data_IF_937211960054
#
_entry.id   IF_937211960054
#
_cell.length_a   1.000
_cell.length_b   1.000
_cell.length_c   1.000
_cell.angle_alpha   90.00
_cell.angle_beta   90.00
_cell.angle_gamma   90.00
#
_symmetry.space_group_name_H-M   'P 1'
#
loop_
_entity.id
_entity.type
_entity.pdbx_description
1 polymer ?
#
# COMPACT_ATOMS: atom_id res chain seq x y z
N UNK A 1 -43.75 -15.26 -14.88
CA UNK A 1 -43.01 -16.30 -14.03
C UNK A 1 -41.64 -16.34 -14.60
N UNK A 2 -41.23 -16.84 -15.85
CA UNK A 2 -40.35 -16.96 -16.37
C UNK A 2 -39.19 -15.53 -16.36
N UNK A 3 -39.53 -14.58 -16.69
CA UNK A 3 -38.79 -13.22 -16.34
C UNK A 3 -38.45 -12.58 -14.82
N UNK A 4 -39.26 -13.05 -13.65
CA UNK A 4 -39.07 -13.04 -12.59
C UNK A 4 -37.90 -14.07 -11.98
N UNK A 5 -37.51 -15.16 -12.41
CA UNK A 5 -36.97 -16.21 -12.25
C UNK A 5 -35.59 -15.82 -12.92
N UNK A 6 -35.61 -15.40 -13.76
CA UNK A 6 -33.64 -14.90 -14.46
C UNK A 6 -33.40 -13.50 -13.64
N UNK A 7 -34.43 -12.95 -13.00
CA UNK A 7 -33.80 -11.64 -11.94
C UNK A 7 -33.40 -11.96 -10.90
N UNK A 8 -34.19 -13.32 -10.45
CA UNK A 8 -33.48 -13.68 -9.46
C UNK A 8 -32.21 -14.20 -9.17
N UNK A 9 -31.72 -15.38 -10.48
CA UNK A 9 -30.81 -15.54 -10.64
C UNK A 9 -29.54 -15.04 -10.88
N UNK A 10 -30.05 -13.65 -11.47
CA UNK A 10 -29.13 -12.38 -11.99
C UNK A 10 -28.44 -11.82 -10.55
N UNK A 11 -29.46 -11.76 -9.22
CA UNK A 11 -28.71 -10.87 -7.84
C UNK A 11 -28.46 -11.88 -7.12
N UNK A 12 -27.90 -13.51 -7.34
CA UNK A 12 -27.19 -14.54 -7.02
C UNK A 12 -25.68 -14.27 -7.44
N UNK A 13 -25.57 -13.94 -8.27
CA UNK A 13 -24.08 -13.98 -8.90
C UNK A 13 -23.00 -12.30 -8.48
N UNK A 14 -24.13 -11.73 -7.75
CA UNK A 14 -23.18 -10.32 -7.61
C UNK A 14 -22.94 -10.39 -6.15
N UNK A 15 -22.38 -11.47 -5.53
CA UNK A 15 -22.43 -11.28 -4.12
C UNK A 15 -20.47 -11.72 -3.51
N UNK A 16 -19.99 -11.82 -4.58
CA UNK A 16 -18.48 -11.71 -4.24
C UNK A 16 -17.89 -10.28 -4.83
N UNK A 17 -18.26 -9.11 -4.23
CA UNK A 17 -16.95 -8.30 -4.68
C UNK A 17 -16.02 -8.21 -3.15
N UNK A 18 -15.23 -8.73 -3.07
CA UNK A 18 -14.33 -8.64 -1.78
C UNK A 18 -13.17 -7.76 -2.27
N UNK A 19 -13.77 -6.23 -1.56
CA UNK A 19 -13.30 -5.16 -1.14
C UNK A 19 -11.88 -5.75 -0.69
N UNK A 20 -10.74 -4.85 -1.16
CA UNK A 20 -9.30 -4.58 -0.11
C UNK A 20 -9.37 -3.54 0.98
N UNK A 21 -9.77 -3.64 1.77
CA UNK A 21 -10.23 -2.83 2.76
C UNK A 21 -8.94 -2.05 3.40
N UNK A 22 -8.08 -1.54 2.41
CA UNK A 22 -6.86 -0.42 2.47
C UNK A 22 -7.61 0.86 2.62
N UNK A 23 -7.30 1.84 3.97
CA UNK A 23 -7.62 2.54 4.58
C UNK A 23 -7.06 3.84 4.11
N UNK A 24 -5.59 3.70 4.11
CA UNK A 24 -4.90 4.52 3.41
C UNK A 24 -3.22 4.53 3.77
N UNK A 25 -2.23 5.44 3.49
CA UNK A 25 -1.39 5.12 3.30
C UNK A 25 -0.52 6.31 3.63
N UNK A 26 1.16 5.96 3.41
CA UNK A 26 1.96 7.32 3.21
C UNK A 26 3.05 6.91 3.03
N UNK A 27 3.44 7.94 1.99
CA UNK A 27 4.82 7.36 1.14
C UNK A 27 6.15 8.28 2.04
N UNK A 28 6.93 8.04 2.16
CA UNK A 28 7.95 9.17 3.01
C UNK A 28 9.35 8.66 2.09
N UNK A 29 9.80 9.69 1.84
CA UNK A 29 11.21 9.65 1.31
C UNK A 29 12.57 10.58 2.00
N UNK A 30 13.20 10.12 2.58
CA UNK A 30 14.42 10.83 3.24
C UNK A 30 15.92 10.62 2.37
N UNK A 31 16.32 11.96 2.30
CA UNK A 31 17.95 12.48 1.42
C UNK A 31 18.84 11.70 2.88
N UNK A 32 19.41 10.54 3.25
CA UNK A 32 20.41 10.45 3.85
C UNK A 32 21.62 11.15 3.34
N UNK A 33 22.25 11.39 2.31
CA UNK A 33 23.80 11.47 1.77
C UNK A 33 23.22 11.84 0.38
N UNK A 34 24.15 12.72 -0.64
CA UNK A 34 23.83 13.12 -2.12
C UNK A 34 23.78 11.72 -2.84
N UNK A 35 22.84 11.69 -3.41
CA UNK A 35 22.05 10.40 -4.35
C UNK A 35 21.81 9.64 -3.45
N UNK A 36 21.46 9.31 -2.13
CA UNK A 36 20.62 7.92 -1.36
C UNK A 36 19.57 8.76 -0.62
N UNK A 37 18.51 7.49 -1.28
CA UNK A 37 17.09 7.97 -0.16
C UNK A 37 16.84 6.48 0.10
N UNK A 38 16.34 6.96 1.23
CA UNK A 38 15.80 6.29 2.12
C UNK A 38 14.31 6.25 1.62
N UNK A 39 13.01 5.14 1.38
CA UNK A 39 11.98 5.38 1.26
C UNK A 39 11.15 4.82 2.26
N UNK A 40 10.17 5.31 3.04
CA UNK A 40 9.26 4.48 3.88
C UNK A 40 7.94 4.46 3.36
N UNK A 41 7.14 3.02 3.32
CA UNK A 41 5.80 3.42 2.99
C UNK A 41 4.93 2.72 3.85
N UNK A 42 4.14 3.76 4.54
CA UNK A 42 3.19 3.00 5.49
C UNK A 42 1.65 2.63 5.11
N UNK A 43 1.55 1.80 5.22
CA UNK A 43 -0.07 1.76 4.75
C UNK A 43 -0.76 0.70 6.11
N UNK A 44 -2.37 1.19 6.19
CA UNK A 44 -3.34 0.69 7.12
C UNK A 44 -4.17 -0.16 6.75
N UNK A 45 -4.80 -0.92 7.14
CA UNK A 45 -5.70 -2.59 6.69
C UNK A 45 -6.72 -2.04 7.68
N UNK A 46 -7.78 -2.03 7.31
CA UNK A 46 -8.93 -2.86 7.77
C UNK A 46 -8.72 -4.15 8.29
N UNK A 47 -8.87 -4.85 9.68
CA UNK A 47 -8.39 -5.84 10.19
C UNK A 47 -9.45 -7.36 9.31
N UNK A 48 -10.49 -7.21 8.49
CA UNK A 48 -11.71 -7.47 8.13
C UNK A 48 -11.40 -7.71 6.71
N UNK A 49 -9.99 -7.18 6.16
CA UNK A 49 -10.20 -6.79 4.74
C UNK A 49 -9.34 -7.96 4.40
N UNK A 50 -8.96 -7.83 2.99
CA UNK A 50 -8.41 -8.82 2.54
C UNK A 50 -6.45 -8.74 3.25
N UNK A 51 -5.62 -10.30 3.36
CA UNK A 51 -4.49 -10.05 4.21
C UNK A 51 -3.40 -9.25 3.16
N UNK A 52 -2.90 -8.17 3.78
CA UNK A 52 -1.83 -7.42 3.22
C UNK A 52 -0.24 -7.79 2.12
N UNK A 53 -0.40 -7.61 1.49
CA UNK A 53 0.69 -8.47 0.18
C UNK A 53 2.10 -8.21 1.23
N UNK A 54 3.09 -9.08 0.67
CA UNK A 54 4.00 -9.01 1.54
C UNK A 54 5.37 -8.04 0.47
N UNK A 55 4.87 -8.00 -0.72
CA UNK A 55 5.73 -7.53 -1.14
C UNK A 55 5.21 -5.94 -2.15
N UNK A 56 5.42 -5.13 -2.00
CA UNK A 56 5.08 -3.46 -2.51
C UNK A 56 6.00 -3.09 -3.32
N UNK A 57 5.27 -2.46 -4.69
CA UNK A 57 6.67 -1.60 -5.55
C UNK A 57 6.04 -1.00 -5.57
N UNK A 58 7.11 0.30 -5.98
CA UNK A 58 7.05 1.55 -5.93
C UNK A 58 7.99 1.83 -6.88
N UNK A 59 7.16 2.71 -7.87
CA UNK A 59 8.14 3.26 -9.00
C UNK A 59 8.57 4.67 -8.66
N UNK A 60 9.56 5.03 -9.47
CA UNK A 60 10.44 6.06 -9.51
C UNK A 60 10.53 7.01 -11.36
N UNK A 61 9.87 7.92 -10.84
CA UNK A 61 9.74 8.63 -11.78
C UNK A 61 10.27 9.81 -12.45
N UNK A 62 11.39 10.27 -13.44
CA UNK A 62 11.88 11.22 -13.70
C UNK A 62 11.21 12.39 -13.73
N UNK A 63 12.07 14.18 -14.37
CA UNK A 63 11.32 15.16 -14.13
C UNK A 63 10.16 15.17 -15.72
N UNK A 64 11.00 14.03 -16.62
CA UNK A 64 9.44 13.85 -18.13
C UNK A 64 8.59 12.83 -17.94
N UNK A 65 8.12 12.56 -16.46
CA UNK A 65 7.16 11.63 -16.49
C UNK A 65 7.72 9.95 -16.73
N UNK A 66 8.86 9.37 -17.11
CA UNK A 66 8.87 7.93 -17.50
C UNK A 66 9.44 7.25 -16.38
N UNK A 67 9.20 6.32 -16.35
CA UNK A 67 9.87 4.88 -15.18
C UNK A 67 11.37 5.21 -15.02
N UNK A 68 11.85 5.38 -14.19
CA UNK A 68 13.51 5.33 -14.21
C UNK A 68 14.04 4.21 -13.57
N UNK A 69 12.90 3.54 -12.52
CA UNK A 69 13.00 2.19 -11.95
C UNK A 69 11.98 1.77 -10.96
N UNK A 70 11.73 0.48 -10.28
CA UNK A 70 10.63 -0.11 -9.74
C UNK A 70 11.11 -0.76 -8.62
N UNK A 71 11.10 -0.24 -8.10
CA UNK A 71 11.58 -1.16 -6.39
C UNK A 71 10.67 -1.86 -5.72
N UNK A 72 11.32 -3.20 -5.94
CA UNK A 72 10.17 -4.02 -4.61
C UNK A 72 10.91 -3.52 -3.25
N UNK A 73 9.71 -3.77 -2.24
CA UNK A 73 9.52 -3.68 -0.93
C UNK A 73 9.12 -4.55 -0.55
N UNK A 74 9.87 -5.18 0.83
CA UNK A 74 9.79 -6.11 0.99
C UNK A 74 8.97 -6.39 2.25
N UNK A 75 8.16 -7.06 3.16
CA UNK A 75 7.48 -6.88 4.71
C UNK A 75 8.43 -7.49 5.03
N UNK A 76 8.65 -6.83 6.17
CA UNK A 76 10.13 -6.96 7.85
C UNK A 76 9.44 -7.85 8.54
N UNK A 77 8.56 -8.71 9.15
CA UNK A 77 7.88 -8.96 10.24
C UNK A 77 8.47 -8.63 12.01
N UNK A 78 9.92 -8.71 11.80
CA UNK A 78 10.70 -8.59 12.95
C UNK A 78 10.85 -6.84 13.49
N UNK A 79 10.57 -6.25 12.12
CA UNK A 79 11.59 -4.92 12.41
C UNK A 79 10.09 -3.66 13.15
N UNK A 80 10.44 -2.98 13.41
CA UNK A 80 9.29 -1.81 14.23
C UNK A 80 9.33 -0.91 13.56
N UNK A 81 7.96 -0.12 13.35
CA UNK A 81 8.07 1.09 12.67
C UNK A 81 8.91 2.31 12.89
N UNK A 82 9.27 2.78 12.27
CA UNK A 82 10.12 3.78 12.82
C UNK A 82 9.66 5.14 13.45
N UNK A 83 8.49 5.35 13.72
CA UNK A 83 7.22 6.69 13.70
C UNK A 83 6.82 6.08 15.46
N UNK A 84 6.11 5.02 15.18
CA UNK A 84 5.25 4.33 15.93
C UNK A 84 5.68 3.47 16.82
N UNK A 85 7.09 2.73 16.58
CA UNK A 85 7.55 1.87 17.36
C UNK A 85 6.84 0.24 17.36
N UNK A 86 5.66 -0.19 16.90
CA UNK A 86 4.88 -1.06 16.51
C UNK A 86 5.65 -2.17 15.21
N UNK A 87 5.20 -2.95 15.35
CA UNK A 87 5.33 -4.31 14.50
C UNK A 87 4.91 -4.53 13.24
N UNK A 88 4.93 -4.55 12.39
CA UNK A 88 4.32 -5.00 11.15
C UNK A 88 2.84 -5.67 11.28
N UNK A 89 1.89 -5.49 11.09
CA UNK A 89 0.44 -5.93 11.61
C UNK A 89 -0.31 -5.89 12.76
N UNK A 90 0.43 -4.93 13.41
CA UNK A 90 0.15 -4.73 14.64
C UNK A 90 -1.24 -3.62 14.78
N UNK A 91 -2.12 -4.14 15.70
CA UNK A 91 -3.59 -2.76 15.39
C UNK A 91 -3.08 -2.07 16.24
N UNK A 92 -3.37 -0.49 15.94
CA UNK A 92 -3.43 0.43 16.45
C UNK A 92 -4.55 0.92 17.09
N UNK A 93 -3.86 1.37 18.77
CA UNK A 93 -4.89 0.94 19.80
C UNK A 93 -5.88 2.76 19.33
N UNK A 94 -5.29 3.42 18.95
CA UNK A 94 -6.33 4.66 19.04
C UNK A 94 -7.28 4.57 18.45
N UNK A 95 -8.46 4.03 17.35
CA UNK A 95 -9.20 3.60 16.28
C UNK A 95 -10.41 2.73 17.08
N UNK A 96 -11.50 2.91 17.24
CA UNK A 96 -12.69 2.26 17.64
C UNK A 96 -12.80 0.90 17.13
N UNK A 97 -12.56 0.81 15.58
CA UNK A 97 -12.38 -0.80 15.02
C UNK A 97 -11.19 -1.10 14.48
N UNK A 98 -10.80 -2.11 14.47
CA UNK A 98 -9.44 -2.74 14.08
C UNK A 98 -8.94 -2.44 12.93
N UNK A 99 -7.59 -1.50 12.93
CA UNK A 99 -6.78 -1.04 12.44
C UNK A 99 -5.50 -1.63 12.40
N UNK A 100 -4.90 -2.37 11.26
CA UNK A 100 -3.65 -2.82 11.37
C UNK A 100 -2.05 -1.67 10.60
N UNK A 101 -1.50 -1.80 11.05
CA UNK A 101 0.03 -0.90 10.44
C UNK A 101 0.58 -1.38 9.95
N UNK A 102 0.78 -1.56 8.32
CA UNK A 102 2.07 -2.38 7.47
C UNK A 102 2.99 -1.51 7.53
N UNK A 103 4.17 -1.25 7.11
CA UNK A 103 5.49 -0.75 6.78
C UNK A 103 6.48 -1.83 6.14
N UNK A 104 7.07 -0.49 4.66
CA UNK A 104 7.67 -1.54 4.22
C UNK A 104 8.76 -0.58 3.80
N UNK A 105 10.24 -1.00 3.72
CA UNK A 105 11.59 0.25 3.70
C UNK A 105 11.74 -0.56 2.31
N UNK A 106 12.57 0.88 1.44
CA UNK A 106 13.22 0.93 0.55
C UNK A 106 14.34 1.87 0.27
N UNK A 107 15.60 1.70 0.03
CA UNK A 107 16.74 2.24 -0.26
C UNK A 107 16.52 2.75 -2.16
N UNK A 108 17.22 3.69 -2.50
CA UNK A 108 17.18 3.93 -3.90
C UNK A 108 18.44 5.12 -4.40
N UNK A 109 19.31 4.35 -4.80
CA UNK A 109 20.35 5.41 -4.95
C UNK A 109 20.47 6.09 -6.71
N UNK A 110 20.64 7.51 -6.70
CA UNK A 110 20.24 8.06 -8.25
C UNK A 110 21.88 8.74 -8.26
N UNK A 111 21.82 8.41 -9.28
CA UNK A 111 23.35 9.09 -9.77
C UNK A 111 23.81 10.36 -10.24
N UNK A 112 22.29 10.33 -11.46
CA UNK A 112 21.98 11.45 -11.80
C UNK A 112 21.29 12.27 -11.42
N UNK A 113 21.39 13.80 -11.08
CA UNK A 113 20.81 14.65 -10.69
C UNK A 113 19.48 15.39 -11.48
N UNK A 114 18.62 15.45 -10.30
CA UNK A 114 17.34 15.47 -11.29
C UNK A 114 16.27 15.92 -9.92
N UNK A 115 15.04 15.89 -10.85
CA UNK A 115 14.04 16.14 -9.84
C UNK A 115 13.36 14.69 -10.26
N UNK A 116 12.72 13.98 -9.21
CA UNK A 116 12.43 12.30 -9.25
C UNK A 116 10.85 12.61 -8.15
N UNK A 117 10.25 11.91 -8.71
CA UNK A 117 9.18 11.03 -7.62
C UNK A 117 8.84 9.72 -7.67
N UNK A 118 8.76 9.75 -6.44
CA UNK A 118 8.41 7.93 -5.64
C UNK A 118 6.50 7.77 -5.82
N UNK A 119 6.39 6.99 -6.40
CA UNK A 119 5.06 6.63 -6.68
C UNK A 119 4.52 5.44 -6.48
N UNK A 120 3.26 5.10 -5.32
CA UNK A 120 3.06 3.53 -4.99
C UNK A 120 2.15 3.60 -5.20
N UNK A 121 1.45 2.49 -6.12
CA UNK A 121 -0.18 2.65 -6.87
C UNK A 121 -0.50 0.95 -6.16
N UNK A 122 -1.89 1.08 -5.76
CA UNK A 122 -2.65 0.11 -5.64
C UNK A 122 -4.30 0.05 -6.22
N UNK A 123 -4.30 -1.02 -7.14
CA UNK A 123 -5.80 -0.81 -7.64
C UNK A 123 -6.78 -0.48 -6.73
N UNK A 124 -6.84 -1.44 -5.63
CA UNK A 124 -8.06 -2.18 -4.81
C UNK A 124 -8.31 -1.33 -3.46
N UNK A 125 -8.20 0.40 -3.35
CA UNK A 125 -8.42 1.31 -2.71
C UNK A 125 -9.77 1.25 -1.88
N UNK A 126 -10.33 1.02 -1.26
CA UNK A 126 -12.04 1.24 -0.43
C UNK A 126 -12.01 2.70 -0.72
N UNK A 127 -12.98 2.57 -1.29
CA UNK A 127 -13.67 4.24 -1.77
C UNK A 127 -14.38 4.47 -0.27
N UNK A 128 -13.57 5.45 0.33
CA UNK A 128 -14.00 5.79 1.56
C UNK A 128 -15.40 6.52 0.90
#
# INVERSE_FOLDING_TARGET
>A
MKRFTILLFTFLFCSNINATHLMGGELIVQNDQPGDYDILLTLYRDTLGIPMQTTQNIEIYNSSGSVVTTIACNLDTNAFHPVFGLQNGSVLPFFPYGVEVYFFTASFQCAIPGEYTASWDNCCRNAA
#
